data_IF_274059008933
#
_entry.id   IF_274059008933
#
_cell.length_a   1.000
_cell.length_b   1.000
_cell.length_c   1.000
_cell.angle_alpha   90.00
_cell.angle_beta   90.00
_cell.angle_gamma   90.00
#
_symmetry.space_group_name_H-M   'P 1'
#
loop_
_entity.id
_entity.type
_entity.pdbx_description
1 polymer ?
#
# COMPACT_ATOMS: atom_id res chain seq x y z
N UNK A 1 -13.39 0.61 20.26
CA UNK A 1 -12.90 2.21 19.34
C UNK A 1 -11.74 2.34 20.75
N UNK A 2 -12.38 2.87 21.92
CA UNK A 2 -11.51 3.45 23.19
C UNK A 2 -10.15 2.43 22.93
N UNK A 3 -9.75 1.37 23.00
CA UNK A 3 -9.20 0.98 23.71
C UNK A 3 -7.49 0.84 22.51
N UNK A 4 -8.19 0.97 21.20
CA UNK A 4 -7.32 1.49 20.15
C UNK A 4 -6.91 2.65 20.08
N UNK A 5 -7.43 3.76 20.09
CA UNK A 5 -7.09 5.17 20.46
C UNK A 5 -6.29 5.51 21.83
N UNK A 6 -6.32 4.76 22.91
CA UNK A 6 -5.36 4.61 24.10
C UNK A 6 -3.86 4.30 23.27
N UNK A 7 -3.65 2.87 22.57
CA UNK A 7 -2.47 2.03 22.30
C UNK A 7 -1.86 2.81 21.11
N UNK A 8 -2.60 3.60 20.25
CA UNK A 8 -2.09 4.45 18.75
C UNK A 8 -1.85 6.29 19.04
N UNK A 9 -2.16 6.35 20.45
CA UNK A 9 -2.22 7.51 20.64
C UNK A 9 -2.72 8.63 20.20
N UNK A 10 -2.50 10.29 20.57
CA UNK A 10 -3.40 11.21 19.84
C UNK A 10 -3.10 11.40 18.58
N UNK A 11 -1.79 11.66 18.33
CA UNK A 11 -1.17 11.90 16.81
C UNK A 11 -1.62 11.00 15.51
N UNK A 12 -1.67 9.79 16.02
CA UNK A 12 -2.59 8.84 15.01
C UNK A 12 -3.53 8.83 14.91
N UNK A 13 -4.09 8.84 16.18
CA UNK A 13 -5.68 9.30 15.72
C UNK A 13 -6.22 10.10 14.94
N UNK A 14 -5.26 11.66 15.37
CA UNK A 14 -5.99 12.98 14.67
C UNK A 14 -5.84 12.55 13.07
N UNK A 15 -4.74 11.80 12.56
CA UNK A 15 -4.52 11.46 11.45
C UNK A 15 -5.59 10.72 10.72
N UNK A 16 -5.59 9.52 11.57
CA UNK A 16 -6.49 8.81 10.89
C UNK A 16 -7.81 9.54 10.53
N UNK A 17 -8.39 10.37 11.23
CA UNK A 17 -9.75 10.91 11.72
C UNK A 17 -10.08 12.16 11.07
N UNK A 18 -8.54 12.62 10.40
CA UNK A 18 -8.32 13.98 9.51
C UNK A 18 -8.94 13.03 8.05
N UNK A 19 -8.20 11.97 7.55
CA UNK A 19 -7.86 11.15 6.45
C UNK A 19 -9.51 10.43 5.82
N UNK A 20 -10.10 10.29 7.46
CA UNK A 20 -11.58 9.03 7.29
C UNK A 20 -12.56 10.74 6.84
N UNK A 21 -12.47 11.78 7.61
CA UNK A 21 -13.15 12.92 7.23
C UNK A 21 -13.34 13.50 6.31
N UNK A 22 -11.72 13.50 5.22
CA UNK A 22 -12.03 14.01 4.35
C UNK A 22 -12.42 13.46 3.13
N UNK A 23 -12.30 11.16 3.17
CA UNK A 23 -13.13 11.04 2.45
C UNK A 23 -14.56 11.08 2.44
N UNK A 24 -15.38 10.74 3.39
CA UNK A 24 -16.58 10.91 4.43
C UNK A 24 -17.08 12.17 3.63
N UNK A 25 -16.64 13.84 3.64
CA UNK A 25 -17.39 14.79 3.05
C UNK A 25 -16.92 14.56 1.56
N UNK A 26 -15.97 13.74 0.47
CA UNK A 26 -15.86 13.75 -0.64
C UNK A 26 -16.81 13.10 -1.06
N UNK A 27 -16.66 11.87 -0.35
CA UNK A 27 -18.59 10.86 -0.95
C UNK A 27 -19.74 11.24 -0.77
N UNK A 28 -19.84 12.00 0.12
CA UNK A 28 -21.00 13.19 0.33
C UNK A 28 -21.37 14.06 -0.66
N UNK A 29 -20.24 14.60 -1.23
CA UNK A 29 -20.30 15.75 -2.12
C UNK A 29 -20.37 15.02 -3.67
N UNK A 30 -20.20 13.98 -3.71
CA UNK A 30 -20.23 13.47 -5.12
C UNK A 30 -21.52 12.44 -5.22
N UNK A 31 -22.07 12.03 -4.03
CA UNK A 31 -23.68 11.55 -4.10
C UNK A 31 -24.52 12.70 -4.58
N UNK A 32 -24.71 13.96 -4.57
CA UNK A 32 -25.67 15.07 -5.17
C UNK A 32 -25.38 15.12 -6.25
N UNK A 33 -24.90 14.18 -7.81
CA UNK A 33 -24.73 14.33 -8.83
C UNK A 33 -24.75 12.67 -9.32
N UNK A 34 -26.25 12.41 -9.27
CA UNK A 34 -25.81 10.78 -10.45
C UNK A 34 -25.54 9.70 -10.47
N UNK A 35 -26.83 8.58 -10.02
CA UNK A 35 -26.75 7.24 -10.17
C UNK A 35 -25.54 6.37 -9.67
N UNK A 36 -26.15 5.73 -8.36
CA UNK A 36 -24.75 4.45 -7.92
C UNK A 36 -25.23 3.65 -9.29
N UNK A 37 -24.33 3.16 -9.61
CA UNK A 37 -23.58 1.85 -9.86
C UNK A 37 -22.28 1.28 -9.39
N UNK A 38 -22.71 0.59 -8.14
CA UNK A 38 -21.60 0.07 -7.50
C UNK A 38 -21.40 -1.13 -7.98
N UNK A 39 -19.35 -1.45 -8.01
CA UNK A 39 -18.98 -2.25 -8.80
C UNK A 39 -18.88 -2.53 -10.44
N UNK A 40 -17.69 -2.92 -11.10
CA UNK A 40 -17.63 -3.52 -12.21
C UNK A 40 -16.89 -2.58 -13.40
N UNK A 41 -17.61 -1.12 -13.15
CA UNK A 41 -17.32 -0.09 -14.41
C UNK A 41 -15.51 0.29 -14.21
N UNK A 42 -15.03 0.11 -13.28
CA UNK A 42 -13.21 0.49 -13.10
C UNK A 42 -12.70 -0.10 -14.35
N UNK A 43 -12.90 -1.83 -14.04
CA UNK A 43 -11.84 -2.35 -15.27
C UNK A 43 -12.35 -2.46 -16.73
N UNK A 44 -13.47 -2.10 -17.44
CA UNK A 44 -13.79 -1.40 -18.49
C UNK A 44 -12.95 -0.48 -19.19
N UNK A 45 -12.68 0.44 -18.64
CA UNK A 45 -11.61 1.91 -18.40
C UNK A 45 -10.82 1.67 -19.07
N UNK A 46 -9.92 0.97 -18.60
CA UNK A 46 -8.24 0.42 -18.50
C UNK A 46 -7.13 -0.31 -19.41
N UNK A 47 -8.16 -0.70 -20.91
CA UNK A 47 -8.10 -1.60 -21.86
C UNK A 47 -7.11 -0.68 -23.06
N UNK A 48 -6.88 0.83 -22.58
CA UNK A 48 -5.94 1.28 -23.54
C UNK A 48 -5.29 2.13 -23.00
N UNK A 49 -4.72 1.55 -21.43
CA UNK A 49 -3.54 2.47 -20.42
C UNK A 49 -2.40 1.50 -20.28
N UNK A 50 -1.70 2.22 -20.86
CA UNK A 50 -0.20 1.22 -21.09
C UNK A 50 0.48 1.54 -19.72
N UNK A 51 0.86 0.14 -18.88
CA UNK A 51 2.12 0.22 -18.05
C UNK A 51 3.35 1.27 -18.15
N UNK A 52 3.49 2.40 -17.27
CA UNK A 52 4.00 3.37 -16.92
C UNK A 52 5.56 3.06 -16.83
N UNK A 53 6.72 3.41 -17.77
CA UNK A 53 8.32 2.82 -17.46
C UNK A 53 8.51 3.40 -16.86
N UNK A 54 10.20 2.72 -16.28
CA UNK A 54 10.52 3.53 -14.78
C UNK A 54 11.04 5.06 -14.87
N UNK A 55 11.09 5.73 -16.30
CA UNK A 55 11.57 7.22 -16.76
C UNK A 55 10.12 7.62 -16.57
N UNK A 56 8.72 7.21 -17.05
CA UNK A 56 7.80 8.12 -16.92
C UNK A 56 7.11 8.20 -15.47
N UNK A 57 7.48 7.09 -14.58
CA UNK A 57 7.40 7.11 -13.36
C UNK A 57 8.13 7.59 -12.36
N UNK A 58 9.85 8.26 -12.82
CA UNK A 58 10.32 8.95 -11.82
C UNK A 58 10.32 10.48 -12.49
N UNK A 59 10.22 10.80 -14.08
CA UNK A 59 9.30 11.90 -14.22
C UNK A 59 8.09 12.69 -13.64
N UNK A 60 7.13 11.73 -13.35
CA UNK A 60 5.84 12.01 -12.63
C UNK A 60 5.90 12.33 -11.23
N UNK A 61 6.82 11.65 -10.49
CA UNK A 61 7.14 11.90 -9.32
C UNK A 61 7.99 13.39 -8.98
N UNK A 62 8.76 13.07 -9.53
CA UNK A 62 9.79 14.60 -9.55
C UNK A 62 8.80 15.97 -10.21
N UNK A 63 7.91 15.61 -10.60
CA UNK A 63 6.95 16.90 -11.34
C UNK A 63 6.00 17.25 -10.18
N UNK A 64 5.43 16.51 -9.20
CA UNK A 64 4.58 16.98 -7.98
C UNK A 64 5.55 17.81 -7.03
N UNK A 65 7.13 17.53 -6.95
CA UNK A 65 7.87 18.62 -6.25
C UNK A 65 7.44 20.17 -5.79
N UNK A 66 6.95 20.20 -7.04
CA UNK A 66 6.62 21.86 -6.79
C UNK A 66 5.49 22.07 -5.93
N UNK A 67 4.49 21.57 -6.78
CA UNK A 67 3.14 21.26 -5.56
C UNK A 67 3.24 21.29 -4.18
N UNK A 68 4.22 19.86 -4.52
CA UNK A 68 4.64 19.49 -2.75
C UNK A 68 5.47 20.65 -1.58
N UNK A 69 6.23 21.52 -2.41
CA UNK A 69 6.54 22.85 -1.49
C UNK A 69 5.22 23.64 -1.36
N UNK A 70 4.68 24.20 -2.45
CA UNK A 70 3.67 24.94 -1.82
C UNK A 70 2.25 24.82 -1.52
N UNK A 71 2.23 23.65 -1.05
CA UNK A 71 1.45 22.30 -0.25
C UNK A 71 2.07 23.09 1.71
N UNK A 72 3.29 22.49 1.53
CA UNK A 72 3.82 22.59 2.58
C UNK A 72 4.13 24.29 3.22
N UNK A 73 4.89 25.01 2.15
CA UNK A 73 4.28 26.39 2.44
C UNK A 73 3.40 26.84 2.97
N UNK A 74 1.94 26.89 2.84
CA UNK A 74 0.47 26.68 2.66
C UNK A 74 0.24 26.22 4.66
N UNK A 75 0.74 24.99 4.62
CA UNK A 75 0.57 24.38 6.02
C UNK A 75 1.37 24.91 6.82
N UNK A 76 2.69 25.57 6.71
CA UNK A 76 3.48 26.11 7.30
C UNK A 76 2.92 27.94 7.70
N UNK A 77 1.65 28.35 7.20
CA UNK A 77 0.93 29.56 7.42
C UNK A 77 1.04 30.36 6.18
N UNK A 78 2.11 30.40 5.12
CA UNK A 78 2.26 30.81 4.29
C UNK A 78 0.59 31.62 3.50
N UNK A 79 0.27 32.86 3.19
CA UNK A 79 -0.73 33.32 2.85
C UNK A 79 -0.57 33.92 1.61
N UNK A 80 0.46 33.31 0.87
CA UNK A 80 0.86 33.72 -0.80
C UNK A 80 0.09 32.89 -1.77
N UNK A 81 -0.81 33.61 -2.54
CA UNK A 81 -1.88 33.09 -3.55
C UNK A 81 -1.08 32.00 -4.16
N UNK A 82 -0.02 31.33 -4.44
CA UNK A 82 0.16 30.30 -5.26
C UNK A 82 0.12 28.76 -4.28
N UNK A 83 1.02 29.51 -2.95
CA UNK A 83 0.68 28.01 -1.99
C UNK A 83 -1.08 27.57 -1.70
N UNK A 84 -1.53 28.82 -1.05
CA UNK A 84 -3.10 28.69 -1.15
C UNK A 84 -3.95 27.86 -2.54
N UNK A 85 -3.60 28.36 -3.41
CA UNK A 85 -3.95 27.48 -4.63
C UNK A 85 -3.50 26.04 -4.48
N UNK A 86 -2.45 25.76 -4.43
CA UNK A 86 -1.55 24.35 -3.92
C UNK A 86 -2.83 23.62 -3.20
N UNK A 87 -2.52 24.08 -2.31
CA UNK A 87 -3.58 22.87 -0.58
C UNK A 87 -5.01 23.31 -1.65
N UNK A 88 -5.70 24.46 -1.66
CA UNK A 88 -7.16 24.68 -2.41
C UNK A 88 -7.25 23.25 -3.74
N UNK A 89 -6.45 23.35 -4.49
CA UNK A 89 -6.34 22.34 -5.52
C UNK A 89 -6.61 20.83 -5.18
N UNK A 90 -5.76 20.98 -4.44
CA UNK A 90 -5.09 19.24 -3.91
C UNK A 90 -6.94 18.89 -3.06
N UNK A 91 -7.16 19.89 -2.45
CA UNK A 91 -8.18 19.28 -1.34
C UNK A 91 -9.30 19.24 -2.29
N UNK A 92 -9.36 19.72 -3.42
CA UNK A 92 -10.47 19.69 -4.11
C UNK A 92 -10.68 18.50 -5.45
N UNK A 93 -9.99 17.83 -5.33
CA UNK A 93 -9.77 16.50 -5.90
C UNK A 93 -10.55 15.18 -4.95
N UNK A 94 -11.10 14.50 -5.54
CA UNK A 94 -11.64 13.27 -5.03
C UNK A 94 -9.95 12.39 -4.73
N UNK A 95 -10.15 11.80 -3.25
CA UNK A 95 -9.46 10.69 -2.83
C UNK A 95 -9.90 9.96 -3.79
N UNK A 96 -8.69 8.34 -3.60
CA UNK A 96 -8.83 7.09 -3.53
C UNK A 96 -8.46 6.45 -2.23
N UNK A 97 -9.50 6.43 -1.68
CA UNK A 97 -9.74 5.94 -0.18
C UNK A 97 -8.77 4.45 -0.14
N UNK A 98 -8.55 4.01 -0.85
CA UNK A 98 -7.82 2.64 -0.25
C UNK A 98 -6.28 2.97 -0.44
N UNK A 99 -5.55 3.40 -1.25
CA UNK A 99 -4.55 4.18 -1.40
C UNK A 99 -4.18 5.13 -0.56
N UNK A 100 -4.91 6.19 -0.15
CA UNK A 100 -4.84 6.91 0.79
C UNK A 100 -4.48 6.58 2.23
N UNK A 101 -5.21 5.39 2.49
CA UNK A 101 -5.24 4.84 3.67
C UNK A 101 -3.54 4.05 4.07
N UNK A 102 -3.45 3.36 2.81
CA UNK A 102 -2.76 2.89 2.62
C UNK A 102 -1.18 3.84 2.85
N UNK A 103 -1.33 4.62 1.77
CA UNK A 103 0.25 5.78 2.35
C UNK A 103 0.40 6.06 3.80
N UNK A 104 -0.90 6.32 4.48
CA UNK A 104 -1.10 7.11 5.69
C UNK A 104 -0.42 5.89 6.72
N UNK A 105 -1.09 4.44 6.55
CA UNK A 105 -0.22 3.53 7.32
C UNK A 105 1.24 3.17 7.59
N UNK A 106 1.67 2.98 6.28
CA UNK A 106 2.85 3.53 6.18
C UNK A 106 3.68 4.60 6.23
N UNK A 107 3.37 5.53 6.30
CA UNK A 107 3.81 7.14 7.46
C UNK A 107 3.95 6.64 8.86
N UNK A 108 2.78 6.39 9.30
CA UNK A 108 2.68 5.94 10.76
C UNK A 108 3.60 4.84 11.36
N UNK A 109 3.82 3.59 10.41
CA UNK A 109 4.91 2.61 10.16
C UNK A 109 6.20 3.23 10.74
N UNK A 110 6.69 4.35 9.46
CA UNK A 110 8.20 4.87 9.66
C UNK A 110 7.81 5.87 10.77
N UNK A 111 7.22 6.18 11.40
CA UNK A 111 7.52 7.30 12.53
C UNK A 111 7.56 6.45 14.07
N UNK A 112 6.66 5.32 13.83
CA UNK A 112 6.83 4.26 14.87
C UNK A 112 8.28 3.52 14.79
N UNK A 113 9.37 3.31 13.78
CA UNK A 113 10.23 3.02 13.91
C UNK A 113 11.34 3.87 14.27
N UNK A 114 11.17 5.26 13.96
CA UNK A 114 11.77 6.64 14.20
C UNK A 114 12.25 6.45 15.36
N UNK A 115 10.90 6.07 15.88
CA UNK A 115 10.79 6.73 18.04
C UNK A 115 11.23 5.38 18.78
N UNK A 116 10.97 4.34 18.33
CA UNK A 116 11.56 3.14 18.74
C UNK A 116 13.42 3.13 19.14
N UNK A 117 14.01 3.68 17.73
CA UNK A 117 15.46 3.53 18.05
C UNK A 117 15.96 4.42 19.33
N UNK A 118 15.54 4.55 20.84
CA UNK A 118 16.12 5.26 21.55
C UNK A 118 16.77 4.12 22.52
N UNK A 119 16.32 2.92 22.47
CA UNK A 119 16.95 1.75 23.59
C UNK A 119 18.16 1.37 22.69
N UNK A 120 19.63 1.12 23.45
CA UNK A 120 20.32 0.37 23.07
C UNK A 120 20.28 -1.28 23.53
N UNK A 121 21.09 -1.58 22.09
CA UNK A 121 21.48 -2.71 21.72
C UNK A 121 21.14 -4.31 22.05
N UNK A 122 19.82 -4.57 20.93
CA UNK A 122 20.11 -5.79 19.82
C UNK A 122 19.03 -4.79 18.38
N UNK A 123 20.30 -4.58 17.07
CA UNK A 123 19.62 -4.03 16.02
C UNK A 123 19.03 -5.01 15.58
N UNK A 124 17.96 -5.40 15.80
CA UNK A 124 16.61 -5.55 14.91
C UNK A 124 16.13 -4.80 14.26
N UNK A 125 16.52 -5.10 12.76
CA UNK A 125 16.36 -3.78 11.60
C UNK A 125 14.82 -3.63 11.84
N UNK A 126 14.47 -2.51 11.69
CA UNK A 126 12.77 -1.95 11.76
C UNK A 126 11.81 -2.48 10.80
N UNK A 127 10.55 -2.48 10.96
CA UNK A 127 9.66 -2.83 9.74
C UNK A 127 9.83 -2.15 8.41
N UNK A 128 10.31 -0.92 8.47
CA UNK A 128 10.81 -0.21 7.31
C UNK A 128 12.06 -0.92 6.45
N UNK A 129 13.00 -1.41 7.66
CA UNK A 129 14.51 -1.85 6.81
C UNK A 129 14.07 -2.78 6.32
N UNK A 130 13.42 -3.67 6.73
CA UNK A 130 12.82 -4.87 6.24
C UNK A 130 11.93 -5.00 4.97
N UNK A 131 10.98 -4.10 5.27
CA UNK A 131 10.30 -3.98 3.63
C UNK A 131 11.53 -3.48 2.99
N UNK A 132 12.27 -2.21 2.85
CA UNK A 132 13.93 -2.49 2.16
C UNK A 132 14.34 -3.15 1.12
N UNK A 133 14.68 -4.47 2.08
CA UNK A 133 15.45 -5.39 1.75
C UNK A 133 14.33 -6.73 0.94
N UNK A 134 13.02 -6.71 0.72
CA UNK A 134 11.79 -7.09 -0.38
C UNK A 134 12.73 -6.48 -1.67
N UNK A 135 12.04 -8.08 -2.75
CA UNK A 135 12.86 -7.41 -4.26
C UNK A 135 11.72 -5.89 -4.66
N UNK A 136 12.36 -5.50 -5.45
CA UNK A 136 11.54 -4.32 -6.09
C UNK A 136 10.69 -4.37 -7.28
N UNK A 137 9.94 -4.28 -7.64
CA UNK A 137 9.44 -3.63 -9.04
C UNK A 137 9.82 -2.27 -9.30
N UNK A 138 10.42 -2.29 -10.96
CA UNK A 138 10.85 -1.22 -10.91
C UNK A 138 9.36 -0.34 -11.86
N UNK A 139 8.58 -0.92 -11.96
CA UNK A 139 7.66 -0.52 -12.53
C UNK A 139 6.07 -0.61 -12.01
N UNK A 140 5.74 -0.59 -10.56
CA UNK A 140 5.22 -0.84 -9.94
C UNK A 140 3.35 -0.54 -9.50
N UNK A 141 3.35 0.52 -11.17
CA UNK A 141 2.18 1.03 -11.56
C UNK A 141 1.67 -0.24 -12.71
N UNK A 142 0.11 -0.81 -12.43
CA UNK A 142 -0.18 -1.42 -13.65
C UNK A 142 -0.17 -0.41 -14.81
N UNK A 143 -1.05 0.58 -14.51
CA UNK A 143 -1.47 1.57 -15.53
C UNK A 143 -1.14 2.68 -14.59
N UNK A 144 -0.67 3.93 -15.97
CA UNK A 144 -0.77 5.14 -16.04
C UNK A 144 -1.73 5.68 -14.84
N UNK A 145 -2.96 5.62 -14.38
CA UNK A 145 -3.79 5.80 -13.91
C UNK A 145 -3.59 5.61 -12.54
N UNK A 146 -3.15 4.29 -11.99
CA UNK A 146 -2.48 4.25 -10.91
C UNK A 146 -1.38 4.60 -10.47
N UNK A 147 -0.42 5.27 -11.24
CA UNK A 147 0.35 6.44 -10.91
C UNK A 147 0.06 7.49 -10.53
N UNK A 148 -1.51 7.91 -11.25
CA UNK A 148 -1.34 9.24 -10.79
C UNK A 148 -2.53 9.28 -9.85
N UNK A 149 -3.23 8.07 -9.33
CA UNK A 149 -3.56 7.88 -8.05
C UNK A 149 -2.48 7.55 -6.98
N UNK A 150 -1.37 7.50 -6.83
CA UNK A 150 -0.77 7.60 -6.02
C UNK A 150 0.51 8.75 -5.90
N UNK A 151 0.32 9.56 -6.57
CA UNK A 151 0.82 10.86 -6.63
C UNK A 151 -0.34 12.12 -6.05
N UNK A 152 -1.64 11.66 -6.32
CA UNK A 152 -2.71 12.35 -5.87
C UNK A 152 -2.75 12.24 -4.72
N UNK A 153 -2.15 10.62 -3.71
CA UNK A 153 -2.77 10.15 -2.60
C UNK A 153 -1.51 11.40 -1.56
N UNK A 154 -0.12 10.89 -2.52
CA UNK A 154 0.81 11.83 -1.42
C UNK A 154 0.57 13.40 -0.97
N UNK A 155 -0.05 13.90 -2.46
CA UNK A 155 0.10 15.02 -1.71
C UNK A 155 -1.28 15.34 -1.45
N UNK A 156 -2.19 14.50 -1.32
CA UNK A 156 -3.77 14.03 -0.13
C UNK A 156 -2.92 14.64 1.29
N UNK A 157 -1.99 13.78 1.39
CA UNK A 157 -0.97 13.50 2.77
C UNK A 157 -0.51 14.78 3.09
N UNK A 158 0.27 15.46 2.71
CA UNK A 158 0.85 16.94 2.71
C UNK A 158 -0.60 17.96 2.99
N UNK A 159 -1.34 17.76 2.15
CA UNK A 159 -2.56 18.66 3.21
C UNK A 159 -3.25 18.36 4.43
N UNK A 160 -3.43 17.27 4.44
CA UNK A 160 -4.29 16.83 5.39
C UNK A 160 -4.01 16.54 6.91
N UNK A 161 -2.31 15.91 6.91
CA UNK A 161 -1.73 14.83 7.99
C UNK A 161 -1.33 16.42 8.84
N UNK A 162 -1.79 15.96 10.27
CA UNK A 162 -0.92 16.88 11.38
C UNK A 162 0.72 17.11 10.88
N UNK A 163 1.01 18.31 11.23
CA UNK A 163 2.04 18.79 10.70
C UNK A 163 3.57 18.04 11.08
N UNK A 164 3.20 17.78 12.91
CA UNK A 164 4.19 16.78 12.63
C UNK A 164 4.54 15.27 12.31
N UNK A 165 3.46 15.18 11.77
CA UNK A 165 3.72 14.12 10.84
C UNK A 165 4.10 14.29 9.13
N UNK A 166 4.32 15.43 8.75
CA UNK A 166 4.70 15.66 7.75
C UNK A 166 5.98 15.46 7.43
N UNK A 167 7.47 15.61 7.99
CA UNK A 167 8.67 15.27 7.84
C UNK A 167 8.39 13.79 8.01
N UNK A 168 7.66 13.23 7.95
CA UNK A 168 7.50 11.77 7.59
C UNK A 168 6.98 11.05 6.21
N UNK A 169 6.22 11.92 5.65
CA UNK A 169 5.51 12.14 4.37
C UNK A 169 6.67 12.74 3.41
N UNK A 170 7.25 11.29 2.65
CA UNK A 170 8.36 11.30 1.17
C UNK A 170 7.93 10.90 0.33
N UNK A 171 7.66 11.44 -0.79
CA UNK A 171 7.54 11.02 -2.07
C UNK A 171 8.94 10.18 -2.31
N UNK A 172 10.12 9.46 -2.00
CA UNK A 172 10.99 9.27 -2.66
C UNK A 172 10.59 7.54 -1.45
N UNK A 173 9.87 7.69 -0.23
CA UNK A 173 10.04 6.66 0.32
C UNK A 173 8.51 5.94 0.54
N UNK A 174 7.33 6.84 -0.54
CA UNK A 174 6.38 6.24 -1.16
C UNK A 174 6.57 5.80 -2.65
N UNK A 175 7.42 6.14 -3.05
CA UNK A 175 7.92 5.33 -5.05
C UNK A 175 8.35 3.68 -4.56
N UNK A 176 9.53 3.69 -2.88
CA UNK A 176 10.32 2.83 -2.17
C UNK A 176 8.79 1.51 -2.17
N UNK A 177 8.00 2.42 -1.44
CA UNK A 177 7.11 1.81 -1.18
C UNK A 177 6.32 0.58 -2.11
N UNK A 178 5.75 1.85 -2.93
CA UNK A 178 4.99 0.92 -4.39
C UNK A 178 6.13 -0.07 -4.58
N UNK A 179 7.43 0.21 -5.07
CA UNK A 179 8.16 -0.77 -5.38
C UNK A 179 8.06 -2.19 -4.81
N UNK A 180 8.28 -2.17 -3.28
CA UNK A 180 7.71 -2.69 -2.35
C UNK A 180 6.68 -4.07 -2.23
N UNK A 181 5.66 -3.19 -2.38
CA UNK A 181 4.27 -3.87 -2.36
C UNK A 181 3.78 -4.64 -3.70
N UNK A 182 4.24 -4.34 -5.22
CA UNK A 182 3.61 -4.90 -6.29
C UNK A 182 3.64 -6.55 -6.46
N UNK A 183 4.95 -6.88 -6.05
CA UNK A 183 5.04 -8.46 -5.73
C UNK A 183 4.93 -8.91 -4.49
N UNK A 184 5.25 -8.51 -3.35
CA UNK A 184 5.40 -8.70 -1.87
C UNK A 184 3.95 -9.19 -1.04
N UNK A 185 3.30 -8.27 -1.51
CA UNK A 185 1.71 -8.03 -0.98
C UNK A 185 0.50 -9.19 -0.60
N UNK A 186 -0.03 -9.58 0.56
CA UNK A 186 -0.71 -10.35 0.63
C UNK A 186 -2.04 -9.88 0.61
N UNK A 187 -2.74 -10.20 -0.02
CA UNK A 187 -4.50 -10.21 -0.14
C UNK A 187 -5.27 -10.75 0.94
N UNK A 188 -5.76 -10.07 1.98
CA UNK A 188 -6.90 -9.91 3.05
C UNK A 188 -7.84 -10.35 2.00
N UNK A 189 -8.54 -11.60 2.15
CA UNK A 189 -9.99 -12.22 2.11
C UNK A 189 -11.07 -12.72 3.32
N UNK A 190 -12.21 -12.25 3.42
CA UNK A 190 -13.24 -12.81 4.60
C UNK A 190 -12.17 -14.33 4.47
N UNK A 191 -13.25 -14.57 6.13
CA UNK A 191 -12.83 -15.83 6.43
C UNK A 191 -14.01 -16.51 6.90
N UNK A 192 -15.67 -15.71 6.77
CA UNK A 192 -16.85 -16.38 7.07
C UNK A 192 -17.06 -17.09 5.51
N UNK A 193 -16.92 -16.29 4.44
CA UNK A 193 -17.56 -17.34 3.01
C UNK A 193 -16.41 -17.97 2.31
N UNK A 194 -15.05 -18.35 2.66
CA UNK A 194 -14.44 -19.29 2.50
C UNK A 194 -13.41 -18.41 1.76
N UNK A 195 -13.64 -16.95 1.65
CA UNK A 195 -12.20 -15.88 0.86
C UNK A 195 -12.78 -15.50 -0.33
N UNK A 196 -14.32 -16.08 -0.46
CA UNK A 196 -14.71 -15.20 -1.81
C UNK A 196 -14.70 -13.25 -1.66
N UNK A 197 -15.21 -12.90 -0.79
CA UNK A 197 -14.62 -10.76 -0.63
C UNK A 197 -13.18 -10.85 -0.39
N UNK A 198 -13.10 -9.72 -1.24
CA UNK A 198 -11.54 -9.53 -1.49
C UNK A 198 -11.81 -8.14 -0.12
N UNK A 199 -11.16 -7.81 0.78
CA UNK A 199 -11.07 -7.14 2.23
C UNK A 199 -9.87 -5.64 1.61
N UNK A 200 -9.14 -5.89 1.04
CA UNK A 200 -7.80 -5.31 0.96
C UNK A 200 -6.58 -6.01 0.68
N UNK A 201 -5.55 -5.46 0.97
CA UNK A 201 -4.03 -5.80 0.93
C UNK A 201 -3.35 -5.36 2.08
N UNK A 202 -2.02 -5.95 2.45
CA UNK A 202 -1.23 -4.91 3.63
C UNK A 202 0.21 -6.05 2.86
N UNK A 203 1.53 -5.70 3.00
CA UNK A 203 2.94 -6.22 3.04
C UNK A 203 3.26 -6.41 4.38
N UNK A 204 3.82 -7.63 5.01
CA UNK A 204 3.78 -8.06 5.95
C UNK A 204 5.72 -9.03 5.43
N UNK A 205 6.89 -7.64 6.05
CA UNK A 205 7.89 -7.94 5.30
C UNK A 205 8.61 -9.15 5.79
N UNK A 206 8.54 -9.64 6.50
CA UNK A 206 9.34 -11.06 6.95
C UNK A 206 8.58 -12.08 6.44
N UNK A 207 6.84 -11.98 6.47
CA UNK A 207 6.26 -13.28 5.96
C UNK A 207 6.42 -13.44 4.18
N UNK A 208 7.34 -11.88 3.39
CA UNK A 208 6.89 -11.84 2.31
C UNK A 208 8.29 -12.77 1.53
N UNK A 209 9.62 -13.36 2.69
CA UNK A 209 10.43 -13.43 2.08
C UNK A 209 10.16 -15.09 2.03
N UNK A 210 8.79 -16.02 2.00
CA UNK A 210 8.99 -16.64 1.42
C UNK A 210 8.61 -16.68 -0.01
N UNK A 211 9.98 -17.71 -0.62
CA UNK A 211 9.08 -18.02 -2.01
C UNK A 211 7.70 -18.74 -2.53
N UNK A 212 7.45 -18.74 -3.83
CA UNK A 212 6.71 -19.98 -3.99
C UNK A 212 7.05 -21.78 -4.27
N UNK A 213 6.15 -22.30 -3.98
CA UNK A 213 6.41 -23.86 -4.31
C UNK A 213 4.57 -24.46 -4.78
N UNK A 214 4.40 -24.93 -5.99
CA UNK A 214 3.51 -25.65 -6.44
C UNK A 214 3.04 -26.83 -5.54
N UNK A 215 4.27 -27.27 -4.30
CA UNK A 215 4.36 -28.08 -3.51
C UNK A 215 4.99 -27.43 -2.46
N UNK A 216 4.21 -26.62 -1.41
CA UNK A 216 4.89 -25.95 -0.59
C UNK A 216 4.82 -27.06 0.58
N UNK A 217 6.46 -26.43 1.41
CA UNK A 217 6.65 -27.17 2.96
C UNK A 217 6.12 -26.43 4.22
N UNK A 218 5.34 -25.18 3.31
CA UNK A 218 4.52 -24.13 4.89
C UNK A 218 3.23 -23.91 4.32
N UNK A 219 2.58 -24.03 5.27
CA UNK A 219 1.06 -23.67 5.12
C UNK A 219 0.94 -22.06 6.05
N UNK A 220 0.32 -21.60 5.42
CA UNK A 220 -0.03 -19.81 6.04
C UNK A 220 -1.72 -20.06 6.24
N UNK A 221 -2.14 -19.08 7.03
CA UNK A 221 -3.34 -18.75 7.15
C UNK A 221 -3.48 -17.39 8.00
N UNK A 222 -4.61 -16.62 8.03
CA UNK A 222 -4.37 -15.40 9.13
C UNK A 222 -5.58 -15.62 10.00
N UNK A 223 -5.21 -14.95 10.86
CA UNK A 223 -6.13 -14.88 12.10
C UNK A 223 -5.82 -13.81 12.70
N UNK A 224 -7.22 -13.08 12.46
CA UNK A 224 -7.05 -11.43 12.60
C UNK A 224 -6.45 -11.08 11.98
N UNK A 225 -5.52 -9.87 12.34
CA UNK A 225 -4.63 -9.04 12.10
C UNK A 225 -3.35 -9.89 11.43
N UNK A 226 -2.95 -10.86 11.74
CA UNK A 226 -1.67 -11.85 11.90
C UNK A 226 -2.22 -12.93 10.93
N UNK A 227 -0.80 -13.40 10.53
CA UNK A 227 -0.38 -14.56 9.52
C UNK A 227 -0.06 -15.65 10.34
N UNK A 228 -0.17 -16.51 10.61
CA UNK A 228 0.28 -17.56 11.27
C UNK A 228 1.20 -18.55 10.09
N UNK A 229 2.01 -18.98 10.34
CA UNK A 229 2.91 -20.05 9.33
C UNK A 229 3.12 -20.92 10.29
N UNK A 230 3.25 -22.31 9.35
CA UNK A 230 3.52 -23.86 10.19
C UNK A 230 4.23 -24.84 9.07
N UNK A 231 4.71 -25.75 9.41
CA UNK A 231 5.60 -26.77 8.21
C UNK A 231 4.24 -27.96 8.14
N UNK A 232 4.16 -27.95 6.75
CA UNK A 232 2.64 -28.33 6.71
C UNK A 232 3.15 -30.21 6.06
N UNK A 233 4.68 -30.42 6.19
CA UNK A 233 5.43 -31.81 6.31
C UNK A 233 7.22 -31.51 7.21
N UNK A 234 7.44 -32.77 7.38
CA UNK A 234 9.01 -32.64 7.88
C UNK A 234 9.81 -31.81 6.96
N UNK A 235 10.77 -31.14 7.19
CA UNK A 235 11.24 -29.93 6.56
C UNK A 235 13.06 -30.64 7.30
N UNK A 236 13.85 -30.55 6.38
CA UNK A 236 15.27 -30.71 6.39
C UNK A 236 16.26 -29.26 6.78
N UNK A 237 17.38 -29.63 7.41
CA UNK A 237 17.98 -27.90 7.52
C UNK A 237 18.28 -27.99 6.54
N UNK A 238 18.53 -26.75 6.31
CA UNK A 238 19.32 -25.53 5.08
C UNK A 238 17.91 -26.33 3.92
N UNK A 239 16.60 -26.87 3.98
CA UNK A 239 15.80 -27.11 2.79
C UNK A 239 15.04 -25.37 2.77
N UNK A 240 14.63 -25.45 1.74
CA UNK A 240 13.92 -23.74 1.56
C UNK A 240 12.94 -23.77 2.04
N UNK A 241 12.06 -22.85 2.45
CA UNK A 241 10.45 -22.78 3.18
C UNK A 241 9.86 -22.06 2.26
N UNK A 242 8.49 -22.38 1.66
CA UNK A 242 8.04 -22.43 0.86
C UNK A 242 6.69 -22.23 0.91
N UNK A 243 5.73 -21.12 0.86
CA UNK A 243 4.46 -21.38 0.50
C UNK A 243 3.96 -21.21 -1.06
N UNK A 244 2.52 -21.93 -0.92
CA UNK A 244 1.88 -21.31 -2.11
C UNK A 244 1.51 -19.45 -2.45
N UNK A 245 1.66 -19.19 -3.37
CA UNK A 245 1.11 -18.04 -3.67
C UNK A 245 -0.34 -18.18 -4.28
N UNK A 246 -0.99 -19.01 -4.71
CA UNK A 246 -1.94 -19.07 -5.61
C UNK A 246 -3.09 -19.09 -4.68
N UNK A 247 -2.69 -19.64 -3.11
CA UNK A 247 -3.62 -19.85 -2.19
C UNK A 247 -4.80 -20.45 -1.65
N UNK A 248 -4.93 -21.60 -2.62
CA UNK A 248 -6.14 -22.27 -3.02
C UNK A 248 -6.54 -21.80 -4.54
N UNK A 249 -6.50 -20.92 -5.72
CA UNK A 249 -6.96 -21.13 -6.72
C UNK A 249 -5.86 -21.87 -7.47
N UNK A 250 -5.22 -22.66 -7.55
CA UNK A 250 -4.49 -23.83 -8.56
C UNK A 250 -5.51 -24.79 -8.66
N UNK A 251 -6.31 -25.26 -7.60
CA UNK A 251 -6.76 -26.43 -7.20
C UNK A 251 -7.75 -26.80 -8.58
N UNK A 252 -7.41 -28.14 -9.61
CA UNK A 252 -7.85 -28.24 -10.99
C UNK A 252 -6.89 -27.45 -12.08
N UNK A 253 -6.25 -26.98 -11.45
CA UNK A 253 -5.45 -26.18 -12.59
C UNK A 253 -4.01 -26.99 -12.95
N UNK A 254 -3.62 -27.22 -14.51
CA UNK A 254 -2.27 -27.57 -15.00
C UNK A 254 -1.48 -26.98 -14.71
N UNK A 255 -0.09 -27.60 -15.31
CA UNK A 255 1.32 -27.07 -14.82
C UNK A 255 1.03 -25.43 -16.04
N UNK A 256 0.72 -25.57 -16.96
CA UNK A 256 0.61 -24.36 -17.92
C UNK A 256 -0.15 -23.01 -17.35
N UNK A 257 -1.22 -23.35 -16.55
CA UNK A 257 -2.24 -22.39 -16.21
C UNK A 257 -1.54 -22.14 -15.02
N UNK A 258 -1.16 -22.89 -13.99
CA UNK A 258 -0.61 -22.02 -12.94
C UNK A 258 0.91 -20.91 -12.99
N UNK A 259 1.51 -21.44 -14.13
CA UNK A 259 2.82 -20.78 -14.48
C UNK A 259 2.60 -19.47 -15.42
N UNK A 260 1.53 -19.43 -15.96
CA UNK A 260 0.52 -18.60 -16.42
C UNK A 260 0.10 -17.27 -15.61
N UNK A 261 -0.64 -17.78 -14.31
CA UNK A 261 -0.71 -16.59 -13.74
C UNK A 261 0.13 -16.27 -12.90
N UNK A 262 1.41 -17.70 -12.40
CA UNK A 262 2.51 -16.96 -11.65
C UNK A 262 3.24 -15.86 -12.62
N UNK A 263 3.23 -15.91 -13.80
CA UNK A 263 4.10 -14.81 -14.68
C UNK A 263 3.29 -13.55 -14.51
N UNK A 264 1.87 -13.71 -14.84
CA UNK A 264 1.30 -12.37 -14.71
C UNK A 264 0.86 -11.62 -13.67
N UNK A 265 1.18 -12.39 -12.50
CA UNK A 265 1.42 -11.47 -11.72
C UNK A 265 2.58 -10.86 -10.63
N UNK A 266 3.51 -12.27 -11.36
CA UNK A 266 4.90 -12.04 -9.56
C UNK A 266 5.97 -11.84 -10.90
N UNK A 267 5.92 -12.02 -12.30
CA UNK A 267 6.63 -12.01 -13.06
C UNK A 267 7.81 -13.14 -13.41
N UNK A 268 7.45 -14.27 -12.58
CA UNK A 268 8.58 -15.40 -12.62
C UNK A 268 7.78 -16.80 -13.16
N UNK A 269 8.37 -17.77 -13.76
CA UNK A 269 8.13 -18.85 -14.12
C UNK A 269 8.54 -19.44 -12.58
N UNK A 270 7.23 -20.85 -12.16
CA UNK A 270 7.41 -21.66 -11.29
C UNK A 270 8.78 -23.32 -12.31
N UNK A 271 9.20 -23.45 -11.64
CA UNK A 271 10.19 -24.59 -12.30
C UNK A 271 9.52 -25.86 -11.64
#
# INVERSE_FOLDING_TARGET
MESWTEEAGPVVTEAWMAVEEFIKRKSMQGNGSGNGSGNDDHELQHINQVRPNEEEIQQAWNSVSSTAHFILEARNGSTRKPHRRALTSVLATSPNPDYLSFLLSATLSRVKAATSSTEPATATATEWDALLQLVPDPTPYATSSCLQIALQSYLHLLALLPTTLLPSVSASAFLALAQRDSHNSFGIRSLDDGGDEFLGYGVWPVASFFNHSCSPNVGKKRVGREWEFWMSRGVEEGEELCISYLGGDEVGLGVAERRERLFETWAFECE
#
